data_IF_870932960270
#
_entry.id   IF_870932960270
#
_cell.length_a   1.000
_cell.length_b   1.000
_cell.length_c   1.000
_cell.angle_alpha   90.00
_cell.angle_beta   90.00
_cell.angle_gamma   90.00
#
_symmetry.space_group_name_H-M   'P 1'
#
loop_
_entity.id
_entity.type
_entity.pdbx_description
1 polymer ?
#
# COMPACT_ATOMS: atom_id res chain seq x y z
N UNK A 1 -6.16 1.96 -12.15
CA UNK A 1 -4.65 2.52 -11.77
C UNK A 1 -5.05 2.12 -10.57
N UNK A 2 -4.21 1.97 -9.64
CA UNK A 2 -4.07 1.51 -8.30
C UNK A 2 -3.46 2.42 -7.41
N UNK A 3 -3.74 2.49 -6.37
CA UNK A 3 -3.02 3.71 -5.58
C UNK A 3 -3.08 3.77 -4.23
N UNK A 4 -2.12 3.97 -3.12
CA UNK A 4 -1.71 3.26 -2.10
C UNK A 4 -2.85 4.57 -1.42
N UNK A 5 -3.43 5.08 -1.67
CA UNK A 5 -4.28 6.58 -0.79
C UNK A 5 -4.61 5.27 0.69
N UNK A 6 -5.00 4.83 0.77
CA UNK A 6 -5.30 3.56 2.18
C UNK A 6 -4.65 3.48 3.20
N UNK A 7 -3.39 2.89 2.40
CA UNK A 7 -2.16 2.93 2.90
C UNK A 7 -2.43 3.78 4.11
N UNK A 8 -1.80 5.17 3.67
CA UNK A 8 -1.48 6.57 4.41
C UNK A 8 -2.43 6.68 5.37
N UNK A 9 -3.97 6.67 4.90
CA UNK A 9 -5.13 6.48 5.74
C UNK A 9 -4.61 5.76 6.66
N UNK A 10 -5.04 4.39 6.41
CA UNK A 10 -4.50 3.27 7.50
C UNK A 10 -3.53 4.01 8.45
N UNK A 11 -2.47 3.86 8.44
CA UNK A 11 -1.20 4.84 9.00
C UNK A 11 -1.61 5.81 9.83
N UNK A 12 -2.52 6.74 9.54
CA UNK A 12 -2.75 7.62 10.21
C UNK A 12 -4.07 7.27 11.26
N UNK A 13 -4.44 6.66 11.02
CA UNK A 13 -5.70 5.75 12.16
C UNK A 13 -5.31 4.89 12.96
N UNK A 14 -4.57 4.45 12.49
CA UNK A 14 -3.36 3.64 13.52
C UNK A 14 -2.67 4.17 14.32
N UNK A 15 -1.96 5.58 13.67
CA UNK A 15 -1.23 6.34 14.49
C UNK A 15 0.41 5.53 14.32
N UNK A 16 0.58 4.80 12.97
CA UNK A 16 1.84 4.09 13.52
C UNK A 16 2.40 4.77 11.93
N UNK A 17 3.63 5.21 12.18
CA UNK A 17 4.75 5.89 11.59
C UNK A 17 5.36 5.10 10.78
N UNK A 18 5.98 5.20 9.64
CA UNK A 18 6.91 4.80 8.18
C UNK A 18 8.03 4.40 9.66
N UNK A 19 8.74 5.24 10.52
CA UNK A 19 9.84 4.51 11.11
C UNK A 19 9.30 3.25 11.83
N UNK A 20 8.46 3.35 12.25
CA UNK A 20 7.53 2.49 13.31
C UNK A 20 7.85 1.23 12.34
N UNK A 21 7.22 1.23 11.13
CA UNK A 21 6.84 0.15 10.22
C UNK A 21 8.79 -0.50 9.57
N UNK A 22 9.46 0.38 9.65
CA UNK A 22 10.78 -0.11 9.40
C UNK A 22 11.57 -0.51 10.25
N UNK A 23 11.95 -0.13 12.08
CA UNK A 23 12.48 -0.30 12.62
C UNK A 23 12.22 -1.55 13.43
N UNK A 24 10.38 -1.27 13.44
CA UNK A 24 9.76 -2.39 14.46
C UNK A 24 9.41 -3.96 13.78
N UNK A 25 8.86 -3.73 12.75
CA UNK A 25 7.79 -4.42 12.18
C UNK A 25 8.78 -4.96 10.77
N UNK A 26 10.35 -4.80 10.82
CA UNK A 26 10.69 -4.76 9.35
C UNK A 26 10.47 -4.81 8.52
N UNK A 27 9.69 -4.15 7.64
CA UNK A 27 9.54 -3.37 6.46
C UNK A 27 10.50 -3.00 5.86
N UNK A 28 10.79 -3.99 4.56
CA UNK A 28 12.22 -3.09 4.05
C UNK A 28 11.62 -1.30 3.46
N UNK A 29 12.72 -0.52 3.64
CA UNK A 29 12.94 0.79 2.99
C UNK A 29 12.54 0.98 1.36
N UNK A 30 13.00 -0.04 0.87
CA UNK A 30 12.45 -0.35 -0.65
C UNK A 30 11.36 -0.25 -0.95
N UNK A 31 10.49 -1.27 -0.13
CA UNK A 31 8.84 -1.23 -0.49
C UNK A 31 8.37 0.13 0.20
N UNK A 32 8.63 1.04 0.84
CA UNK A 32 8.03 1.98 1.34
C UNK A 32 8.80 2.92 0.22
N UNK A 33 9.17 3.26 -0.55
CA UNK A 33 10.04 3.84 -1.28
C UNK A 33 8.89 3.38 -2.63
N UNK A 34 8.78 2.20 -2.83
CA UNK A 34 7.67 1.93 -4.06
C UNK A 34 6.36 2.59 -3.89
N UNK A 35 5.84 2.50 -2.48
CA UNK A 35 4.49 2.52 -2.44
C UNK A 35 4.73 4.21 -2.91
N UNK A 36 5.13 5.39 -1.97
CA UNK A 36 5.62 6.69 -2.24
C UNK A 36 5.63 6.63 -3.83
N UNK A 37 6.28 5.83 -4.16
CA UNK A 37 6.11 6.93 -6.54
C UNK A 37 5.23 5.52 -6.77
N UNK A 38 3.85 5.13 -5.94
CA UNK A 38 2.63 4.58 -6.36
C UNK A 38 3.57 2.99 -7.59
N UNK A 39 4.78 2.69 -7.36
CA UNK A 39 4.84 1.60 -8.12
C UNK A 39 4.84 0.17 -7.73
N UNK A 40 4.72 -0.52 -7.95
CA UNK A 40 3.80 -1.86 -8.11
C UNK A 40 4.75 -2.84 -6.42
N UNK A 41 4.07 -3.40 -6.28
CA UNK A 41 4.69 -4.47 -4.43
C UNK A 41 4.35 -5.51 -4.68
N UNK A 42 4.61 -6.75 -4.21
CA UNK A 42 4.25 -7.91 -4.42
C UNK A 42 3.15 -8.63 -3.70
N UNK A 43 2.47 -9.67 -3.98
CA UNK A 43 1.10 -9.97 -2.89
C UNK A 43 1.84 -10.27 -1.71
N UNK A 44 3.00 -10.97 -1.82
CA UNK A 44 3.58 -11.45 -0.46
C UNK A 44 3.79 -10.14 0.29
N UNK A 45 4.27 -9.53 0.08
CA UNK A 45 4.74 -7.89 0.59
C UNK A 45 3.14 -7.39 0.93
N UNK A 46 2.10 -7.40 0.25
CA UNK A 46 0.45 -6.53 0.46
C UNK A 46 0.81 -7.61 1.43
N UNK A 47 0.70 -9.07 1.26
CA UNK A 47 0.33 -9.84 2.69
C UNK A 47 1.07 -9.47 3.94
N UNK A 48 2.22 -9.16 4.34
CA UNK A 48 3.26 -8.83 4.92
C UNK A 48 2.71 -7.77 5.62
N UNK A 49 1.82 -6.81 4.75
CA UNK A 49 1.57 -5.05 5.48
C UNK A 49 0.13 -5.21 6.12
N UNK A 50 -0.55 -6.47 5.29
CA UNK A 50 -2.00 -6.37 6.38
C UNK A 50 -1.74 -7.42 7.65
N UNK A 51 -0.74 -7.95 7.34
CA UNK A 51 -0.74 -8.80 8.79
C UNK A 51 0.12 -7.32 10.58
N UNK A 52 0.70 -6.81 9.47
CA UNK A 52 1.83 -5.96 10.36
C UNK A 52 0.81 -4.61 11.11
N UNK A 53 0.01 -4.43 10.29
CA UNK A 53 -1.03 -3.21 10.39
C UNK A 53 -2.04 -3.73 11.21
N UNK A 54 -2.66 -5.33 10.41
CA UNK A 54 -3.97 -6.00 11.06
C UNK A 54 -5.19 -5.44 10.27
N UNK A 55 -5.16 -4.90 9.07
CA UNK A 55 -6.28 -4.56 8.10
C UNK A 55 -6.30 -5.39 7.25
N UNK A 56 -7.25 -4.98 5.88
CA UNK A 56 -7.06 -6.30 4.96
C UNK A 56 -7.11 -5.57 4.06
N UNK A 57 -6.48 -5.88 2.32
CA UNK A 57 -6.13 -5.21 1.42
C UNK A 57 -6.62 -4.18 1.20
N UNK A 58 -7.65 -4.04 1.14
CA UNK A 58 -8.42 -2.72 0.91
C UNK A 58 -8.42 -1.29 1.67
N UNK A 59 -7.36 -1.44 3.01
CA UNK A 59 -7.03 -0.56 3.68
C UNK A 59 -5.60 -0.27 3.59
N UNK A 60 -4.90 -1.16 2.16
CA UNK A 60 -3.32 -0.70 1.63
C UNK A 60 -3.79 -0.16 0.57
N UNK A 61 -4.17 -0.47 -0.36
CA UNK A 61 -4.54 -0.55 -1.85
C UNK A 61 -6.09 -0.04 -2.53
N UNK A 62 -6.14 0.75 -3.21
CA UNK A 62 -7.61 0.79 -3.71
C UNK A 62 -7.39 0.57 -5.70
N UNK A 63 -8.57 0.89 -6.27
CA UNK A 63 -8.38 0.88 -7.78
C UNK A 63 -9.41 1.46 -8.34
N UNK A 64 -8.77 2.45 -8.90
CA UNK A 64 -9.83 3.43 -9.69
C UNK A 64 -9.85 3.18 -11.64
N UNK A 65 -11.31 2.90 -11.74
CA UNK A 65 -10.93 3.01 -13.08
C UNK A 65 -10.50 4.24 -13.82
N UNK A 66 -9.24 4.00 -15.05
CA UNK A 66 -8.96 5.16 -15.62
C UNK A 66 -10.34 5.59 -16.57
N UNK A 67 -10.03 7.33 -16.56
CA UNK A 67 -10.93 7.86 -17.07
C UNK A 67 -11.42 7.36 -19.03
N UNK A 68 -10.17 7.12 -19.31
CA UNK A 68 -10.39 7.18 -20.57
C UNK A 68 -9.81 5.12 -20.94
N UNK A 69 -9.86 5.36 -20.19
CA UNK A 69 -9.74 3.52 -20.66
C UNK A 69 -10.08 3.15 -21.73
N UNK A 70 -11.04 3.84 -21.81
CA UNK A 70 -11.71 2.70 -22.90
C UNK A 70 -10.62 2.25 -23.33
N UNK A 71 -11.12 1.39 -24.15
CA UNK A 71 -10.40 0.35 -24.69
C UNK A 71 -9.79 -0.32 -24.18
N UNK A 72 -9.09 -0.34 -23.21
CA UNK A 72 -8.57 -0.78 -22.43
C UNK A 72 -8.69 -2.34 -22.48
N UNK A 73 -8.46 -3.15 -22.71
CA UNK A 73 -8.63 -4.49 -22.91
C UNK A 73 -7.80 -4.90 -22.01
N UNK A 74 -7.47 -5.17 -21.59
CA UNK A 74 -6.29 -5.50 -21.14
C UNK A 74 -6.37 -6.75 -21.32
#
# INVERSE_FOLDING_TARGET
MISYEPFWNTLKEKNVTIYHLIHKNGINSNTINRIKKNASITTYTLDHLCHVLGCSVQDIISYTPDDDDSGQEA
#
